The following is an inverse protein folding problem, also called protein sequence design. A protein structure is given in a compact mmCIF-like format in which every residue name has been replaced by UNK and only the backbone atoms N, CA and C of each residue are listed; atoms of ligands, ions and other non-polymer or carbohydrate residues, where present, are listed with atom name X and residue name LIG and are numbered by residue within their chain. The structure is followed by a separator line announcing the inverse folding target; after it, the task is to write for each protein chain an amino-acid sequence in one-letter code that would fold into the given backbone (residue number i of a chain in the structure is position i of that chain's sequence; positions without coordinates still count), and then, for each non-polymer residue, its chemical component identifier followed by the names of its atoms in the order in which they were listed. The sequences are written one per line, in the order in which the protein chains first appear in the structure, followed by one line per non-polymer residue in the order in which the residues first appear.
data_IF_725516464473
#
_entry.id   IF_725516464473
#
_cell.length_a   1.000
_cell.length_b   1.000
_cell.length_c   1.000
_cell.angle_alpha   90.00
_cell.angle_beta   90.00
_cell.angle_gamma   90.00
#
_symmetry.space_group_name_H-M   'P 1'
#
loop_
_entity.id
_entity.type
_entity.pdbx_description
1 polymer ?
#
# COMPACT_ATOMS: atom_id res chain seq x y z
N UNK A 1 31.01 -15.73 33.07
CA UNK A 1 30.02 -16.55 32.75
C UNK A 1 28.86 -15.24 32.63
N UNK A 2 27.99 -15.16 32.17
CA UNK A 2 27.06 -14.19 31.46
C UNK A 2 25.86 -13.98 30.89
N UNK A 3 24.94 -14.49 31.41
CA UNK A 3 24.09 -14.98 29.61
C UNK A 3 23.37 -13.45 29.37
N UNK A 4 23.54 -13.04 27.59
CA UNK A 4 22.85 -12.46 27.62
C UNK A 4 21.20 -12.68 27.03
N UNK A 5 20.42 -12.53 28.07
CA UNK A 5 18.98 -12.44 27.74
C UNK A 5 18.63 -11.69 26.75
N UNK A 6 17.74 -12.45 25.60
CA UNK A 6 17.38 -11.76 24.30
C UNK A 6 16.07 -10.64 24.61
N UNK A 7 15.87 -10.07 24.93
CA UNK A 7 14.53 -9.16 25.20
C UNK A 7 13.78 -9.22 23.54
N UNK A 8 12.82 -10.03 23.62
CA UNK A 8 11.80 -10.39 22.64
C UNK A 8 10.69 -8.84 22.86
N UNK A 9 11.04 -8.04 21.60
CA UNK A 9 10.16 -6.98 21.73
C UNK A 9 8.63 -7.04 21.50
N UNK A 10 7.83 -6.86 21.98
CA UNK A 10 6.47 -7.28 21.76
C UNK A 10 5.55 -6.85 20.01
N UNK A 11 5.03 -7.90 19.44
CA UNK A 11 4.16 -7.74 18.37
C UNK A 11 3.10 -7.33 19.67
N UNK A 12 2.30 -6.58 19.52
CA UNK A 12 0.94 -5.95 20.22
C UNK A 12 0.71 -4.40 20.74
N UNK A 13 0.88 -3.37 19.55
CA UNK A 13 0.45 -2.56 19.81
C UNK A 13 0.19 -1.64 18.86
N UNK A 14 -0.88 -1.75 17.81
CA UNK A 14 -1.32 -0.85 16.95
C UNK A 14 -2.65 -1.11 16.94
N UNK A 15 -3.87 -1.64 17.56
CA UNK A 15 -4.73 -1.39 17.77
C UNK A 15 -5.75 -0.24 18.13
N UNK A 16 -5.31 0.89 17.59
CA UNK A 16 -6.23 1.69 17.98
C UNK A 16 -7.49 1.77 17.40
N UNK A 17 -8.49 1.83 18.44
CA UNK A 17 -9.89 2.47 18.45
C UNK A 17 -10.52 2.35 17.35
N UNK A 18 -11.32 1.27 16.88
CA UNK A 18 -12.61 1.56 15.72
C UNK A 18 -13.99 2.37 16.63
N UNK A 19 -14.25 3.37 15.90
CA UNK A 19 -15.61 3.71 16.33
C UNK A 19 -16.75 3.26 15.30
N UNK A 20 -17.60 1.99 16.18
CA UNK A 20 -18.58 1.36 15.74
C UNK A 20 -19.59 2.10 14.86
N UNK A 21 -20.14 2.22 13.86
CA UNK A 21 -21.55 2.90 13.29
C UNK A 21 -21.00 4.16 12.06
N UNK A 22 -19.64 4.48 11.96
CA UNK A 22 -19.22 5.62 10.60
C UNK A 22 -19.74 4.64 9.30
N UNK A 23 -20.63 4.83 8.68
CA UNK A 23 -20.78 4.90 7.44
C UNK A 23 -19.97 5.93 6.52
N UNK A 24 -18.76 5.93 6.42
CA UNK A 24 -18.07 5.95 5.69
C UNK A 24 -18.46 5.92 4.01
N UNK A 25 -19.51 6.83 3.67
CA UNK A 25 -19.31 7.16 2.19
C UNK A 25 -18.47 7.49 2.39
N UNK A 26 -17.53 6.85 1.35
CA UNK A 26 -16.54 6.85 0.57
C UNK A 26 -16.83 7.34 -0.73
N UNK A 27 -17.68 8.81 -0.47
CA UNK A 27 -17.94 9.50 -1.47
C UNK A 27 -17.04 9.19 -2.98
N UNK A 28 -17.52 8.81 -3.85
CA UNK A 28 -16.71 8.04 -5.00
C UNK A 28 -15.84 9.60 -5.40
N UNK A 29 -14.61 9.01 -5.69
CA UNK A 29 -13.50 10.19 -6.25
C UNK A 29 -14.23 10.29 -7.53
N UNK A 30 -14.15 11.25 -7.97
CA UNK A 30 -14.70 11.86 -9.45
C UNK A 30 -14.57 11.03 -10.71
N UNK A 31 -13.50 10.15 -10.71
CA UNK A 31 -12.85 9.45 -11.33
C UNK A 31 -13.04 8.61 -11.47
N UNK A 32 -13.69 7.91 -10.39
CA UNK A 32 -14.71 6.79 -10.37
C UNK A 32 -16.29 6.56 -10.52
N UNK A 33 -16.49 7.00 -10.66
CA UNK A 33 -17.96 7.34 -11.01
C UNK A 33 -18.43 6.62 -12.53
N UNK A 34 -17.42 6.65 -13.39
CA UNK A 34 -17.59 5.38 -14.59
C UNK A 34 -16.73 4.29 -14.43
N UNK A 35 -17.58 3.20 -14.63
CA UNK A 35 -16.49 1.69 -14.51
C UNK A 35 -15.69 1.80 -15.49
N UNK A 36 -14.35 2.00 -15.62
CA UNK A 36 -13.54 2.28 -16.66
C UNK A 36 -13.14 0.66 -17.79
N UNK A 37 -14.29 -0.07 -17.34
CA UNK A 37 -14.50 -1.43 -18.46
C UNK A 37 -15.67 -1.08 -19.17
N UNK A 38 -16.56 -0.32 -18.75
CA UNK A 38 -18.00 -0.09 -19.78
C UNK A 38 -18.57 1.21 -19.77
N UNK A 39 -17.90 2.62 -19.21
CA UNK A 39 -18.42 3.72 -18.72
C UNK A 39 -19.54 4.02 -18.22
N UNK A 40 -20.22 2.68 -17.29
CA UNK A 40 -22.00 3.51 -17.19
C UNK A 40 -21.33 4.15 -15.16
N UNK A 41 -22.19 4.93 -15.22
CA UNK A 41 -22.01 5.94 -14.44
C UNK A 41 -23.04 5.04 -12.83
N UNK A 42 -22.42 5.66 -12.00
CA UNK A 42 -22.99 5.30 -10.47
C UNK A 42 -23.53 3.67 -10.17
N UNK A 43 -23.30 3.08 -11.32
CA UNK A 43 -22.91 1.34 -10.74
C UNK A 43 -22.15 0.89 -10.06
N UNK A 44 -21.78 0.93 -9.09
CA UNK A 44 -20.59 0.37 -8.01
C UNK A 44 -21.24 -0.17 -6.93
N UNK A 45 -21.21 -1.27 -6.70
CA UNK A 45 -21.57 -1.59 -5.16
C UNK A 45 -20.46 -2.48 -4.68
N UNK A 46 -20.51 -2.05 -3.04
CA UNK A 46 -19.48 -2.87 -2.68
C UNK A 46 -18.90 -4.51 -2.71
N UNK A 47 -18.26 -4.66 -2.55
CA UNK A 47 -17.62 -6.05 -3.27
C UNK A 47 -17.03 -6.55 -2.30
N UNK A 48 -16.80 -6.31 -0.87
CA UNK A 48 -15.40 -6.36 0.09
C UNK A 48 -14.04 -5.68 -0.21
N UNK A 49 -13.49 -6.13 0.80
CA UNK A 49 -11.79 -6.21 0.28
C UNK A 49 -11.17 -6.92 1.12
N UNK A 50 -9.63 -6.99 0.60
CA UNK A 50 -8.58 -7.93 0.69
C UNK A 50 -7.71 -7.54 1.45
N UNK A 51 -6.76 -7.77 1.81
CA UNK A 51 -5.25 -6.82 2.67
C UNK A 51 -3.85 -7.44 1.28
N UNK A 52 -3.62 -6.60 1.44
CA UNK A 52 -2.16 -6.72 0.61
C UNK A 52 -1.01 -6.21 0.92
N UNK A 53 0.44 -6.56 1.45
CA UNK A 53 1.25 -6.03 1.25
C UNK A 53 1.50 -5.03 0.58
N UNK A 54 2.63 -3.50 1.55
CA UNK A 54 2.81 -2.55 0.83
C UNK A 54 4.17 -2.76 1.25
N UNK A 55 5.76 -2.44 0.30
CA UNK A 55 6.96 -3.01 0.51
C UNK A 55 7.15 -1.44 0.72
N UNK A 56 7.71 -0.42 1.29
CA UNK A 56 8.63 0.51 1.20
C UNK A 56 9.75 -0.20 1.73
N UNK A 57 10.92 0.95 1.36
CA UNK A 57 12.31 -0.08 1.79
C UNK A 57 12.54 0.25 3.05
N UNK A 58 12.26 0.38 4.21
CA UNK A 58 12.47 0.48 5.31
C UNK A 58 11.40 -0.44 6.42
N UNK A 59 10.13 -0.36 5.72
CA UNK A 59 8.80 -1.27 5.99
C UNK A 59 7.97 -1.69 5.80
N UNK A 60 7.71 -3.32 5.64
CA UNK A 60 6.27 -3.89 5.04
C UNK A 60 5.17 -3.69 5.75
N UNK A 61 4.17 -2.79 5.48
CA UNK A 61 3.08 -2.30 6.02
C UNK A 61 2.12 -3.52 5.07
N UNK A 62 0.46 -3.51 5.92
CA UNK A 62 -0.21 -4.29 5.83
C UNK A 62 -1.58 -2.81 5.42
N UNK A 63 -2.06 -3.18 4.18
CA UNK A 63 -3.39 -2.12 4.08
C UNK A 63 -4.31 -2.96 3.65
N UNK A 64 -5.51 -2.90 3.79
CA UNK A 64 -6.61 -2.94 3.48
C UNK A 64 -7.28 -2.40 2.17
N UNK A 65 -7.08 -3.05 0.52
CA UNK A 65 -7.57 -2.23 -0.62
C UNK A 65 -9.38 -2.72 -0.48
N UNK A 66 -10.25 -1.59 -0.73
CA UNK A 66 -11.67 -2.29 -0.81
C UNK A 66 -12.13 -2.74 -2.44
N UNK A 67 -13.02 -3.24 -2.53
CA UNK A 67 -13.63 -3.78 -4.00
C UNK A 67 -14.93 -3.25 -4.08
N UNK A 68 -15.13 -3.13 -5.38
CA UNK A 68 -16.26 -2.84 -5.73
C UNK A 68 -16.62 -3.34 -7.22
N UNK A 69 -18.35 -3.79 -7.19
CA UNK A 69 -18.55 -4.80 -8.12
C UNK A 69 -19.52 -3.58 -9.56
N UNK A 70 -19.18 -3.49 -10.74
CA UNK A 70 -19.77 -3.06 -11.44
C UNK A 70 -21.27 -3.56 -11.97
N UNK A 71 -22.01 -3.15 -11.48
CA UNK A 71 -23.47 -3.73 -11.68
C UNK A 71 -23.62 -3.94 -13.06
N UNK A 72 -23.22 -3.38 -14.19
CA UNK A 72 -23.90 -3.14 -15.49
C UNK A 72 -22.64 -4.37 -16.13
N UNK A 73 -21.58 -4.30 -16.18
CA UNK A 73 -20.78 -5.24 -16.54
C UNK A 73 -20.40 -6.64 -15.97
N UNK A 74 -20.27 -6.57 -14.31
CA UNK A 74 -19.94 -7.30 -13.41
C UNK A 74 -18.45 -7.51 -13.41
N UNK A 75 -18.03 -6.61 -13.41
CA UNK A 75 -16.18 -6.78 -13.08
C UNK A 75 -16.18 -5.89 -12.12
N UNK A 76 -14.99 -6.46 -11.53
CA UNK A 76 -14.74 -6.16 -10.03
C UNK A 76 -13.37 -4.70 -10.49
N UNK A 77 -13.15 -3.96 -9.69
CA UNK A 77 -12.84 -2.89 -9.84
C UNK A 77 -12.06 -2.83 -8.02
N UNK A 78 -10.40 -2.44 -7.92
CA UNK A 78 -9.60 -2.11 -6.32
C UNK A 78 -9.79 -0.65 -7.17
N UNK A 79 -9.94 -0.37 -5.30
CA UNK A 79 -9.36 1.33 -5.55
C UNK A 79 -8.14 1.30 -4.43
N UNK A 80 -6.89 1.35 -5.33
CA UNK A 80 -5.42 1.55 -4.96
C UNK A 80 -5.21 2.72 -4.07
N UNK A 81 -5.00 3.10 -3.17
CA UNK A 81 -4.12 4.22 -2.90
C UNK A 81 -3.14 4.61 -4.03
N UNK A 82 -2.96 6.10 -4.13
CA UNK A 82 -2.25 6.64 -5.44
C UNK A 82 -0.66 6.61 -5.33
N UNK A 83 -0.07 5.85 -4.08
CA UNK A 83 1.38 5.76 -3.92
C UNK A 83 1.24 4.05 -4.35
N UNK A 84 0.32 3.12 -4.79
CA UNK A 84 0.65 2.01 -5.42
C UNK A 84 0.11 1.71 -6.39
N UNK A 85 0.99 1.02 -7.08
CA UNK A 85 0.47 0.42 -8.66
C UNK A 85 -0.20 -0.81 -8.74
N UNK A 86 -0.93 -0.95 -9.36
CA UNK A 86 -2.02 -2.59 -10.08
C UNK A 86 -0.51 -3.47 -9.93
N UNK A 87 -0.87 -4.25 -9.06
CA UNK A 87 0.02 -6.01 -9.49
C UNK A 87 1.31 -5.38 -9.18
N UNK A 88 1.93 -4.22 -8.00
CA UNK A 88 2.86 -3.97 -7.47
C UNK A 88 3.26 -4.18 -6.19
N UNK A 89 3.70 -4.86 -5.58
CA UNK A 89 4.05 -4.69 -4.17
C UNK A 89 4.87 -3.51 -3.51
N UNK A 90 5.84 -3.20 -3.91
CA UNK A 90 6.60 -1.66 -3.63
C UNK A 90 6.05 -0.43 -4.27
N UNK A 91 6.07 0.11 -3.17
CA UNK A 91 5.74 1.63 -3.12
C UNK A 91 6.30 2.31 -4.49
N UNK A 92 5.57 3.35 -4.82
CA UNK A 92 5.71 4.14 -6.15
C UNK A 92 7.13 4.53 -5.85
N UNK A 93 7.27 5.15 -4.74
CA UNK A 93 8.73 6.18 -4.29
C UNK A 93 9.85 5.03 -5.05
N UNK A 94 10.00 3.64 -3.78
CA UNK A 94 10.80 2.39 -3.96
C UNK A 94 10.95 2.52 -5.50
N UNK A 95 10.10 2.35 -6.39
CA UNK A 95 9.81 1.80 -7.76
C UNK A 95 10.78 3.55 -8.68
N UNK A 96 10.18 4.05 -8.23
CA UNK A 96 10.98 5.36 -8.94
C UNK A 96 12.32 5.68 -8.06
N UNK A 97 12.97 5.60 -7.29
CA UNK A 97 13.86 5.58 -6.76
C UNK A 97 15.07 4.61 -7.27
N UNK A 98 15.08 3.28 -7.21
CA UNK A 98 15.33 2.65 -8.11
C UNK A 98 15.75 2.19 -9.53
N UNK A 99 14.55 2.98 -10.35
CA UNK A 99 14.42 3.77 -11.66
C UNK A 99 15.62 5.01 -11.67
N UNK A 100 15.11 5.74 -10.90
CA UNK A 100 16.49 6.74 -11.39
C UNK A 100 18.25 6.39 -10.53
N UNK A 101 18.19 5.68 -9.37
CA UNK A 101 19.18 5.52 -9.21
C UNK A 101 20.28 4.61 -10.71
N UNK A 102 19.34 3.57 -11.20
CA UNK A 102 19.48 2.60 -12.30
C UNK A 102 20.22 3.38 -13.64
N UNK A 103 19.16 4.55 -14.19
CA UNK A 103 19.15 5.09 -15.45
C UNK A 103 19.91 6.64 -15.24
N UNK A 104 19.50 7.25 -14.63
CA UNK A 104 19.87 8.67 -13.91
C UNK A 104 21.09 8.67 -13.27
N UNK A 105 21.96 7.60 -12.42
CA UNK A 105 22.83 7.57 -11.50
C UNK A 105 23.86 6.62 -11.93
N UNK A 106 23.45 5.84 -13.19
CA UNK A 106 24.11 4.45 -13.43
C UNK A 106 24.59 3.33 -12.25
N UNK A 107 23.88 3.66 -11.26
CA UNK A 107 24.22 2.70 -9.88
C UNK A 107 24.30 1.23 -10.47
N UNK A 108 25.35 0.64 -10.40
CA UNK A 108 24.74 -1.17 -10.04
C UNK A 108 24.20 -1.44 -9.14
N UNK A 109 23.47 -3.05 -9.34
CA UNK A 109 22.39 -3.22 -8.17
C UNK A 109 23.14 -3.62 -6.98
N UNK A 110 24.21 -3.60 -7.14
CA UNK A 110 25.11 -4.06 -5.55
C UNK A 110 24.86 -2.86 -4.45
N UNK A 111 24.84 -1.49 -5.69
CA UNK A 111 25.10 -0.23 -4.59
C UNK A 111 23.41 -0.04 -4.48
N UNK A 112 22.28 -0.37 -5.72
CA UNK A 112 21.38 -0.36 -5.34
C UNK A 112 20.38 -1.17 -3.66
N UNK A 113 20.86 -2.37 -3.76
CA UNK A 113 20.37 -3.20 -2.90
C UNK A 113 21.21 -2.43 -1.16
N UNK A 114 22.34 -2.15 -1.14
CA UNK A 114 23.03 -1.75 -0.04
C UNK A 114 22.22 -0.18 0.37
N UNK A 115 21.70 0.61 -0.69
CA UNK A 115 21.11 1.48 -0.42
C UNK A 115 19.94 1.61 0.53
N UNK A 116 19.22 0.50 -0.04
CA UNK A 116 17.88 -0.28 0.32
C UNK A 116 17.95 -1.15 2.58
N UNK A 117 19.46 -1.22 2.14
CA UNK A 117 19.38 -2.11 3.36
C UNK A 117 19.97 -0.56 4.80
N UNK A 118 20.28 0.56 4.22
CA UNK A 118 21.13 1.64 5.19
C UNK A 118 20.06 2.71 5.07
N UNK A 119 19.18 2.90 6.02
CA UNK A 119 18.54 4.26 6.89
C UNK A 119 17.73 2.94 7.99
N UNK A 120 17.81 3.34 9.31
CA UNK A 120 17.01 3.01 10.40
C UNK A 120 17.14 4.32 11.48
N UNK A 121 15.95 4.90 12.23
CA UNK A 121 16.53 5.80 12.38
C UNK A 121 16.15 7.13 11.80
N UNK A 122 15.10 7.58 11.85
CA UNK A 122 14.91 9.27 11.86
C UNK A 122 13.77 9.33 12.73
N UNK A 123 13.72 9.35 14.13
CA UNK A 123 12.43 9.93 14.76
C UNK A 123 12.24 11.16 14.25
N UNK A 124 10.51 10.84 13.85
CA UNK A 124 9.85 11.96 13.13
C UNK A 124 9.45 13.53 14.75
N UNK A 125 9.48 14.08 14.94
CA UNK A 125 8.68 15.14 15.79
C UNK A 125 7.48 15.33 15.89
#
# INVERSE_FOLDING_TARGET
MSSIQRGGRRRDELQRRRPVGARIWIHCPRDFCHSPHCQASDTFIGHGAYWRKALDRWEDCRIQIKRWLCKTCRRTVSILPSFLLRRRQYLLAVIQDVVTARFKEDASWGQIEQQGTSESVADVP
#
